data_IF_274929268600
#
_entry.id   IF_274929268600
#
_cell.length_a   1.000
_cell.length_b   1.000
_cell.length_c   1.000
_cell.angle_alpha   90.00
_cell.angle_beta   90.00
_cell.angle_gamma   90.00
#
_symmetry.space_group_name_H-M   'P 1'
#
loop_
_entity.id
_entity.type
_entity.pdbx_description
1 polymer ?
#
# COMPACT_ATOMS: atom_id res chain seq x y z
N UNK A 1 -13.33 26.06 -23.28
CA UNK A 1 -13.04 24.29 -23.83
C UNK A 1 -13.46 24.07 -22.04
N UNK A 2 -14.25 23.07 -21.62
CA UNK A 2 -14.08 22.20 -20.56
C UNK A 2 -13.07 21.74 -20.23
N UNK A 3 -12.22 21.76 -18.80
CA UNK A 3 -11.50 20.80 -18.52
C UNK A 3 -12.00 19.73 -17.81
N UNK A 4 -11.21 18.70 -19.18
CA UNK A 4 -11.84 17.15 -18.31
C UNK A 4 -11.11 16.96 -17.13
N UNK A 5 -11.92 17.01 -16.24
CA UNK A 5 -11.58 16.87 -15.02
C UNK A 5 -10.93 15.20 -13.98
N UNK A 6 -9.80 15.27 -14.18
CA UNK A 6 -8.93 14.06 -14.46
C UNK A 6 -8.98 13.43 -12.65
N UNK A 7 -10.25 13.64 -12.14
CA UNK A 7 -10.50 13.62 -10.79
C UNK A 7 -11.30 11.98 -10.54
N UNK A 8 -10.64 11.13 -9.45
CA UNK A 8 -10.93 10.14 -9.18
C UNK A 8 -12.02 10.28 -8.70
N UNK A 9 -13.33 9.44 -8.62
CA UNK A 9 -14.33 9.17 -8.17
C UNK A 9 -14.41 8.69 -7.10
N UNK A 10 -15.65 8.42 -5.82
CA UNK A 10 -15.48 8.01 -4.69
C UNK A 10 -15.28 6.35 -4.97
N UNK A 11 -15.82 5.74 -5.45
CA UNK A 11 -15.54 4.18 -6.25
C UNK A 11 -14.54 3.51 -6.22
N UNK A 12 -13.79 4.81 -7.60
CA UNK A 12 -12.65 4.24 -7.40
C UNK A 12 -11.60 4.78 -6.57
N UNK A 13 -11.50 5.74 -5.99
CA UNK A 13 -10.77 6.16 -4.40
C UNK A 13 -10.90 4.85 -3.52
N UNK A 14 -11.94 4.60 -3.57
CA UNK A 14 -12.50 3.38 -2.41
C UNK A 14 -11.40 2.38 -2.84
N UNK A 15 -11.75 1.81 -4.36
CA UNK A 15 -11.14 0.41 -4.56
C UNK A 15 -9.82 0.76 -4.57
N UNK A 16 -9.09 1.55 -4.64
CA UNK A 16 -7.57 2.09 -4.78
C UNK A 16 -7.58 1.70 -3.40
N UNK A 17 -7.71 2.62 -2.55
CA UNK A 17 -7.47 2.04 -1.05
C UNK A 17 -7.75 0.65 -0.47
N UNK A 18 -8.56 0.09 -1.21
CA UNK A 18 -8.49 -1.68 -0.53
C UNK A 18 -7.80 -2.26 -1.27
N UNK A 19 -7.81 -2.39 -2.66
CA UNK A 19 -6.48 -2.67 -3.18
C UNK A 19 -4.69 -2.78 -2.82
N UNK A 20 -4.59 -1.28 -2.20
CA UNK A 20 -3.25 -1.13 -1.73
C UNK A 20 -3.35 -1.63 -0.52
N UNK A 21 -4.27 -1.78 0.02
CA UNK A 21 -4.76 -2.20 1.64
C UNK A 21 -4.82 -4.23 1.83
N UNK A 22 -5.14 -4.47 0.54
CA UNK A 22 -5.24 -5.79 0.59
C UNK A 22 -3.79 -6.81 -0.01
N UNK A 23 -2.93 -5.71 -1.14
CA UNK A 23 -1.49 -5.83 -1.57
C UNK A 23 -0.92 -7.41 -1.25
N UNK A 24 0.05 -7.56 -1.22
CA UNK A 24 0.57 -9.06 -0.65
C UNK A 24 0.42 -9.77 0.43
N UNK A 25 -0.69 -9.33 1.33
CA UNK A 25 -0.93 -9.63 2.90
C UNK A 25 -1.90 -10.84 2.64
N UNK A 26 -2.99 -10.55 1.70
CA UNK A 26 -3.77 -11.17 1.89
C UNK A 26 -3.94 -13.01 1.24
N UNK A 27 -2.82 -12.78 0.62
CA UNK A 27 -2.30 -13.98 0.53
C UNK A 27 -1.24 -14.63 1.44
N UNK A 28 -0.22 -14.39 2.45
CA UNK A 28 0.17 -15.08 3.42
C UNK A 28 -0.51 -14.91 4.54
N UNK A 29 -1.66 -14.59 4.81
CA UNK A 29 -2.13 -14.63 5.65
C UNK A 29 -2.96 -16.12 6.07
N UNK A 30 -3.28 -16.47 5.30
CA UNK A 30 -3.66 -18.11 5.20
C UNK A 30 -3.00 -18.88 6.19
N UNK A 31 -1.66 -19.06 5.80
CA UNK A 31 -0.19 -19.39 6.66
C UNK A 31 0.21 -19.43 7.92
N UNK A 32 -0.22 -18.10 7.77
CA UNK A 32 0.12 -17.40 9.21
C UNK A 32 -0.82 -17.70 10.38
N UNK A 33 -1.90 -17.41 9.77
CA UNK A 33 -3.22 -18.02 10.80
C UNK A 33 -3.39 -19.21 10.72
N UNK A 34 -2.80 -20.50 10.08
CA UNK A 34 -2.93 -21.76 10.06
C UNK A 34 -1.37 -22.15 11.58
N UNK A 35 -0.67 -21.41 11.14
CA UNK A 35 -0.09 -21.45 12.30
C UNK A 35 -0.61 -21.03 14.08
N UNK A 36 -1.41 -20.45 13.72
CA UNK A 36 -2.11 -19.91 14.97
C UNK A 36 -2.89 -20.30 15.66
N UNK A 37 -3.81 -21.48 14.37
CA UNK A 37 -5.40 -21.41 14.67
C UNK A 37 -6.58 -21.29 15.25
N UNK A 38 -7.84 -21.79 15.26
CA UNK A 38 -8.84 -20.92 15.31
C UNK A 38 -8.52 -19.29 16.81
N UNK A 39 -8.06 -19.89 17.28
CA UNK A 39 -7.80 -18.02 18.12
C UNK A 39 -7.80 -17.30 17.31
N UNK A 40 -7.42 -17.00 16.37
CA UNK A 40 -7.06 -16.11 15.36
C UNK A 40 -7.94 -15.12 14.66
N UNK A 41 -9.35 -15.99 14.99
CA UNK A 41 -11.04 -15.17 15.08
C UNK A 41 -10.88 -13.97 15.80
N UNK A 42 -10.13 -13.92 16.80
CA UNK A 42 -9.87 -12.99 17.78
C UNK A 42 -9.50 -11.76 17.51
N UNK A 43 -8.02 -12.14 16.77
CA UNK A 43 -7.10 -11.06 16.30
C UNK A 43 -7.99 -10.49 14.98
N UNK A 44 -8.56 -11.28 14.01
CA UNK A 44 -9.15 -10.25 13.29
C UNK A 44 -10.36 -9.48 13.43
N UNK A 45 -10.97 -9.65 14.57
CA UNK A 45 -11.85 -8.99 15.49
C UNK A 45 -11.25 -7.65 16.20
N UNK A 46 -10.38 -7.55 16.94
CA UNK A 46 -9.23 -6.94 17.08
C UNK A 46 -9.09 -5.81 16.20
N UNK A 47 -8.09 -6.60 15.12
CA UNK A 47 -7.86 -5.60 14.59
C UNK A 47 -8.83 -5.16 13.33
N UNK A 48 -10.16 -5.61 13.21
CA UNK A 48 -10.98 -5.07 12.13
C UNK A 48 -11.79 -4.00 12.76
N UNK A 49 -11.88 -3.60 14.41
CA UNK A 49 -12.12 -2.82 15.33
C UNK A 49 -11.22 -1.65 15.10
N UNK A 50 -10.14 -1.74 15.26
CA UNK A 50 -8.60 -1.00 15.39
C UNK A 50 -8.97 -0.29 13.84
N UNK A 51 -8.78 -1.20 13.15
CA UNK A 51 -8.50 -0.54 11.59
C UNK A 51 -9.67 0.48 11.43
N UNK A 52 -10.80 -0.16 12.09
CA UNK A 52 -12.26 1.08 11.58
C UNK A 52 -12.18 1.81 12.63
N UNK A 53 -11.65 2.24 13.76
CA UNK A 53 -11.12 3.31 14.48
C UNK A 53 -10.50 4.65 13.94
N UNK A 54 -9.29 3.88 12.96
CA UNK A 54 -7.93 4.72 12.61
C UNK A 54 -8.85 5.18 11.25
N UNK A 55 -9.70 4.12 10.40
CA UNK A 55 -10.49 4.84 9.45
C UNK A 55 -10.95 6.08 9.52
N UNK A 56 -12.20 5.78 10.56
CA UNK A 56 -13.15 7.16 11.06
C UNK A 56 -12.40 8.24 11.63
N UNK A 57 -10.75 8.22 11.92
CA UNK A 57 -10.32 9.36 12.33
C UNK A 57 -9.95 10.06 11.35
N UNK A 58 -9.05 9.02 9.96
CA UNK A 58 -8.81 9.81 8.87
C UNK A 58 -9.97 10.12 7.85
N UNK A 59 -11.34 9.87 7.97
CA UNK A 59 -12.22 9.96 7.76
C UNK A 59 -12.66 11.17 8.34
N UNK A 60 -12.77 11.90 9.31
CA UNK A 60 -13.26 12.78 10.09
C UNK A 60 -11.92 13.81 10.19
N UNK A 61 -10.60 13.72 10.01
CA UNK A 61 -9.29 14.60 9.72
C UNK A 61 -9.34 14.98 8.46
N UNK A 62 -9.78 14.70 7.43
CA UNK A 62 -10.25 14.38 5.90
C UNK A 62 -11.26 15.28 5.22
N UNK A 63 -12.26 15.65 6.35
CA UNK A 63 -13.38 16.39 6.71
C UNK A 63 -13.25 17.95 6.33
N UNK A 64 -12.54 18.18 7.99
CA UNK A 64 -12.06 18.68 8.33
C UNK A 64 -10.85 19.85 8.17
N UNK A 65 -9.97 18.76 7.74
CA UNK A 65 -8.45 19.79 7.26
C UNK A 65 -8.72 20.43 6.11
N UNK A 66 -8.33 21.51 6.07
CA UNK A 66 -8.05 22.44 4.98
C UNK A 66 -6.27 22.81 4.94
N UNK A 67 -5.86 22.01 5.15
CA UNK A 67 -3.89 21.80 4.69
C UNK A 67 -4.15 20.66 3.81
N UNK A 68 -3.46 21.12 2.86
CA UNK A 68 -2.99 19.96 1.58
C UNK A 68 -1.96 19.16 1.92
N UNK A 69 -2.12 17.83 1.85
CA UNK A 69 -0.88 16.89 2.11
C UNK A 69 -1.10 15.80 3.10
N UNK A 70 -2.51 15.43 3.49
CA UNK A 70 -2.47 13.87 3.80
C UNK A 70 -2.17 13.82 5.57
N UNK A 71 -1.78 12.90 6.28
CA UNK A 71 -1.59 13.02 6.91
C UNK A 71 0.03 13.65 7.49
N UNK A 72 0.25 14.04 7.29
CA UNK A 72 1.57 15.22 7.18
C UNK A 72 0.73 16.86 7.20
N UNK A 73 0.09 16.92 6.81
CA UNK A 73 -1.40 18.05 7.06
C UNK A 73 -1.91 18.08 7.91
N UNK A 74 -2.51 17.02 8.71
CA UNK A 74 -3.25 16.84 9.78
C UNK A 74 -2.04 17.18 10.98
N UNK A 75 -0.90 16.76 11.00
CA UNK A 75 0.00 17.05 12.04
C UNK A 75 0.62 18.66 12.44
N UNK A 76 0.36 18.76 11.05
CA UNK A 76 0.64 20.32 10.87
C UNK A 76 -0.33 21.41 11.97
N UNK A 77 -1.74 20.84 11.84
CA UNK A 77 -2.58 21.52 12.58
C UNK A 77 -2.09 21.54 14.09
N UNK A 78 -1.56 20.50 14.79
CA UNK A 78 -1.27 20.12 16.32
C UNK A 78 0.41 20.95 16.63
N UNK A 79 0.87 20.46 15.57
CA UNK A 79 2.74 20.35 16.01
C UNK A 79 3.24 21.38 14.72
N UNK A 80 2.64 22.12 13.88
CA UNK A 80 3.39 22.91 13.45
C UNK A 80 4.16 22.16 12.13
N UNK A 81 4.90 23.30 11.93
CA UNK A 81 5.76 22.62 10.20
C UNK A 81 6.99 21.20 10.81
N UNK A 82 7.17 21.20 11.94
CA UNK A 82 8.24 20.57 12.25
C UNK A 82 7.35 19.08 12.56
N UNK A 83 5.90 18.77 12.98
CA UNK A 83 5.23 17.50 12.91
C UNK A 83 4.94 17.16 11.51
N UNK A 84 4.16 18.14 10.55
CA UNK A 84 4.61 17.55 8.97
C UNK A 84 5.68 17.27 8.64
N UNK A 85 7.17 17.73 8.72
CA UNK A 85 8.00 17.06 8.47
C UNK A 85 8.21 15.21 8.83
N UNK A 86 7.55 15.58 10.41
CA UNK A 86 8.03 13.91 11.08
C UNK A 86 7.37 12.99 10.27
N UNK A 87 6.03 13.35 10.04
CA UNK A 87 4.93 12.46 10.01
C UNK A 87 5.30 12.06 8.50
N UNK A 88 5.73 13.16 7.29
CA UNK A 88 5.72 12.64 6.00
C UNK A 88 7.12 11.77 5.80
N UNK A 89 8.63 12.08 6.70
CA UNK A 89 9.34 11.32 6.50
C UNK A 89 9.20 9.89 6.52
N UNK A 90 9.08 10.24 8.06
CA UNK A 90 8.81 8.88 8.54
C UNK A 90 7.40 8.01 7.60
N UNK A 91 6.77 8.56 7.05
CA UNK A 91 6.23 8.09 5.67
C UNK A 91 6.65 7.21 5.06
N UNK A 92 7.66 8.13 4.46
CA UNK A 92 8.37 8.11 3.33
C UNK A 92 9.31 6.95 3.65
N UNK A 93 9.89 6.34 4.78
CA UNK A 93 10.82 5.83 4.81
C UNK A 93 9.85 4.35 5.08
N UNK A 94 8.67 4.42 5.70
CA UNK A 94 8.22 3.13 6.12
C UNK A 94 7.38 2.49 4.74
N UNK A 95 7.54 3.41 3.38
CA UNK A 95 7.17 2.89 2.22
C UNK A 95 7.90 2.23 1.19
N UNK A 96 9.66 3.33 1.66
CA UNK A 96 11.05 2.13 1.28
C UNK A 96 11.11 0.68 1.69
N UNK A 97 10.53 0.51 2.96
CA UNK A 97 10.74 -0.75 3.60
C UNK A 97 9.75 -1.70 3.28
N UNK A 98 8.09 -0.97 2.58
CA UNK A 98 6.97 -1.83 2.51
C UNK A 98 7.24 -2.26 0.99
N UNK A 99 8.23 -1.20 0.01
CA UNK A 99 7.91 -1.39 -1.28
C UNK A 99 9.31 -2.96 -1.58
N UNK A 100 9.62 -2.60 -0.51
CA UNK A 100 11.01 -4.45 -0.40
C UNK A 100 10.74 -5.21 -0.38
N UNK A 101 9.53 -5.30 0.39
CA UNK A 101 9.03 -6.20 1.23
C UNK A 101 7.67 -7.01 -0.02
N UNK A 102 7.00 -6.15 -0.66
CA UNK A 102 6.01 -6.12 -1.64
C UNK A 102 6.99 -7.00 -2.67
N UNK A 103 8.05 -6.69 -3.18
CA UNK A 103 8.96 -6.69 -4.11
C UNK A 103 9.32 -8.29 -3.81
N UNK A 104 10.01 -8.31 -2.98
CA UNK A 104 10.55 -10.01 -2.24
C UNK A 104 9.06 -11.21 -2.08
N UNK A 105 8.06 -10.42 -1.67
CA UNK A 105 6.54 -11.33 -1.74
C UNK A 105 6.03 -11.49 -3.34
N UNK A 106 6.40 -11.14 -4.45
CA UNK A 106 6.29 -10.96 -5.78
C UNK A 106 7.43 -12.07 -6.49
N UNK A 107 8.29 -11.67 -5.85
CA UNK A 107 9.62 -12.76 -6.28
C UNK A 107 9.52 -14.07 -5.66
N UNK A 108 8.87 -14.48 -4.66
CA UNK A 108 9.11 -15.81 -3.99
C UNK A 108 7.61 -16.25 -4.19
N UNK A 109 6.45 -15.48 -5.34
CA UNK A 109 5.35 -16.17 -4.99
C UNK A 109 5.74 -16.42 -6.70
N UNK A 110 6.97 -15.75 -7.59
CA UNK A 110 7.57 -16.42 -8.97
C UNK A 110 8.44 -17.68 -8.68
N UNK A 111 9.10 -17.80 -7.72
CA UNK A 111 9.83 -18.46 -7.38
C UNK A 111 9.20 -20.46 -7.28
N UNK A 112 7.90 -19.67 -6.32
CA UNK A 112 6.93 -21.46 -6.24
C UNK A 112 6.40 -21.43 -7.59
N UNK A 113 5.74 -20.69 -7.98
CA UNK A 113 4.73 -21.00 -9.22
C UNK A 113 5.77 -21.52 -11.01
N UNK A 114 6.70 -21.21 -10.77
CA UNK A 114 7.62 -21.34 -11.70
C UNK A 114 8.73 -22.58 -11.14
N UNK A 115 8.37 -23.45 -10.16
CA UNK A 115 9.16 -24.12 -9.10
C UNK A 115 11.04 -24.26 -9.17
N UNK A 116 11.17 -22.77 -9.39
CA UNK A 116 12.68 -22.54 -9.35
C UNK A 116 13.34 -21.52 -8.54
N UNK A 117 13.98 -22.89 -7.43
CA UNK A 117 14.64 -22.64 -5.90
C UNK A 117 16.09 -21.53 -6.17
N UNK A 118 15.39 -20.46 -6.27
CA UNK A 118 16.64 -19.43 -5.99
C UNK A 118 17.80 -19.29 -4.47
N UNK A 119 19.35 -19.00 -4.79
CA UNK A 119 19.67 -18.64 -3.32
C UNK A 119 19.39 -17.31 -3.00
N UNK A 120 19.77 -17.01 -1.91
CA UNK A 120 19.91 -15.55 -0.90
C UNK A 120 19.44 -14.90 -1.91
N UNK A 121 20.88 -14.64 -2.72
CA UNK A 121 21.99 -13.52 -3.94
C UNK A 121 20.98 -13.35 -4.93
N UNK A 122 20.06 -14.68 -5.22
CA UNK A 122 19.73 -14.70 -6.70
C UNK A 122 17.75 -14.23 -6.17
N UNK A 123 17.54 -14.24 -5.15
CA UNK A 123 16.22 -13.42 -4.63
C UNK A 123 16.76 -11.96 -4.40
N UNK A 124 17.73 -11.92 -3.64
CA UNK A 124 18.34 -9.90 -3.63
C UNK A 124 17.69 -9.93 -5.09
N UNK A 125 18.87 -10.44 -6.52
CA UNK A 125 18.68 -9.83 -7.87
C UNK A 125 17.35 -9.43 -8.28
N UNK A 126 16.62 -10.75 -8.21
CA UNK A 126 15.58 -10.44 -8.44
C UNK A 126 14.61 -9.94 -7.55
N UNK A 127 14.73 -9.03 -6.68
CA UNK A 127 13.94 -8.24 -6.15
C UNK A 127 14.28 -7.01 -6.49
N UNK A 128 15.66 -6.89 -6.70
CA UNK A 128 16.13 -5.17 -7.13
C UNK A 128 15.67 -5.54 -8.36
N UNK A 129 15.27 -6.28 -9.51
CA UNK A 129 14.97 -6.29 -10.87
C UNK A 129 13.45 -5.86 -10.91
N UNK A 130 12.91 -6.41 -10.05
CA UNK A 130 11.32 -6.00 -9.74
C UNK A 130 11.44 -4.52 -9.31
N UNK A 131 12.00 -4.70 -8.26
CA UNK A 131 11.79 -2.60 -7.72
C UNK A 131 12.13 -1.94 -9.14
N UNK A 132 13.29 -2.17 -10.24
CA UNK A 132 13.66 -1.41 -11.08
C UNK A 132 12.50 -1.41 -12.37
N UNK A 133 12.15 -2.65 -12.57
CA UNK A 133 10.89 -2.93 -13.35
C UNK A 133 10.01 -2.12 -12.99
N UNK A 134 9.11 -1.62 -11.60
CA UNK A 134 8.42 -1.02 -10.86
C UNK A 134 8.38 0.51 -11.41
N UNK A 135 9.87 0.86 -10.87
CA UNK A 135 10.16 1.98 -11.28
C UNK A 135 10.19 2.98 -12.22
N UNK A 136 10.91 2.22 -13.29
CA UNK A 136 10.18 1.88 -14.60
C UNK A 136 8.99 2.07 -15.49
N UNK A 137 8.03 1.29 -15.21
CA UNK A 137 6.81 1.61 -15.52
C UNK A 137 6.07 2.69 -14.59
N UNK A 138 6.79 3.32 -13.53
CA UNK A 138 6.15 4.66 -12.93
C UNK A 138 6.79 5.66 -13.79
N UNK A 139 7.78 5.67 -14.54
CA UNK A 139 8.19 7.05 -15.60
C UNK A 139 7.21 7.56 -16.67
N UNK A 140 6.43 6.24 -16.90
CA UNK A 140 5.36 6.60 -17.85
C UNK A 140 4.07 7.70 -17.41
N UNK A 141 4.01 7.51 -16.42
CA UNK A 141 3.22 8.66 -15.86
C UNK A 141 2.01 8.33 -14.76
N UNK A 142 1.69 8.33 -14.07
CA UNK A 142 0.84 8.21 -12.18
C UNK A 142 -0.54 7.71 -13.55
N UNK A 143 -0.64 7.84 -14.77
CA UNK A 143 -2.03 7.23 -15.50
C UNK A 143 -1.44 6.04 -16.20
N UNK A 144 -0.31 5.67 -16.82
CA UNK A 144 -0.25 4.38 -17.26
C UNK A 144 0.14 3.16 -15.63
N UNK A 145 0.83 4.00 -14.66
CA UNK A 145 0.22 3.08 -13.47
C UNK A 145 -1.09 2.60 -12.74
N UNK A 146 -2.01 3.89 -13.18
CA UNK A 146 -3.49 3.59 -13.00
C UNK A 146 -4.19 2.72 -13.55
N UNK A 147 -3.89 2.92 -14.89
CA UNK A 147 -4.54 2.11 -15.83
C UNK A 147 -3.81 0.56 -15.71
N UNK A 148 -2.89 0.38 -15.61
CA UNK A 148 -1.97 -0.97 -15.07
C UNK A 148 -3.14 -1.80 -13.84
N UNK A 149 -2.58 -0.90 -12.79
CA UNK A 149 -3.32 -1.64 -11.52
C UNK A 149 -4.41 -1.62 -11.58
N UNK A 150 -5.37 -0.89 -12.44
CA UNK A 150 -7.10 -0.98 -12.73
C UNK A 150 -6.94 -2.57 -13.92
N UNK A 151 -6.12 -2.84 -14.80
CA UNK A 151 -6.35 -3.98 -15.59
C UNK A 151 -6.05 -5.04 -14.81
N UNK A 152 -4.71 -4.91 -13.44
CA UNK A 152 -3.97 -6.06 -12.62
C UNK A 152 -5.51 -6.55 -11.56
N UNK A 153 -6.31 -5.55 -11.24
CA UNK A 153 -7.50 -5.49 -10.33
C UNK A 153 -8.65 -6.36 -10.72
N UNK A 154 -9.07 -5.30 -12.00
CA UNK A 154 -10.20 -5.37 -12.94
C UNK A 154 -10.71 -6.54 -14.05
N UNK A 155 -9.44 -7.34 -14.51
CA UNK A 155 -9.02 -7.65 -15.75
C UNK A 155 -9.55 -9.03 -15.06
#
# INVERSE_FOLDING_TARGET
>A
MSKSNNKMGVVQLTILTAVNMMGSGIIMLPTKLAEVGTISIVSWLVTAVGSMALAYAFAKCGMFSRKSGGMGGYAEYAFGKSGNFMANYTYGVSLLIANIAIAISAVGYGTELFGVALPPLGICIATIAVLWLATVANFGGARITGQISGITVWG
#
